data_IF_767403755827
#
_entry.id   IF_767403755827
#
_cell.length_a   1.000
_cell.length_b   1.000
_cell.length_c   1.000
_cell.angle_alpha   90.00
_cell.angle_beta   90.00
_cell.angle_gamma   90.00
#
_symmetry.space_group_name_H-M   'P 1'
#
loop_
_entity.id
_entity.type
_entity.pdbx_description
1 polymer ?
2 non-polymer ?
3 non-polymer ?
4 water ?
#
# COMPACT_ATOMS: atom_id res chain seq x y z
N UNK A 4 -21.66 -2.44 0.94
CA UNK A 4 -20.32 -2.60 0.38
C UNK A 4 -19.39 -1.50 0.86
N UNK A 5 -18.14 -1.88 1.14
CA UNK A 5 -17.13 -1.01 1.71
C UNK A 5 -16.51 -0.04 0.69
N UNK A 6 -16.13 1.17 1.13
CA UNK A 6 -15.69 2.19 0.17
C UNK A 6 -14.26 2.00 -0.31
N UNK A 7 -13.94 2.59 -1.46
CA UNK A 7 -12.59 2.50 -2.01
C UNK A 7 -11.60 3.35 -1.21
N UNK A 8 -10.33 3.00 -1.30
CA UNK A 8 -9.28 3.73 -0.59
C UNK A 8 -8.15 4.05 -1.56
N UNK A 9 -7.33 5.02 -1.20
CA UNK A 9 -6.20 5.36 -2.06
C UNK A 9 -5.03 5.85 -1.21
N UNK A 10 -3.81 5.54 -1.66
CA UNK A 10 -2.62 6.09 -1.05
C UNK A 10 -1.92 6.95 -2.09
N UNK A 11 -1.85 8.26 -1.84
CA UNK A 11 -1.26 9.18 -2.80
C UNK A 11 0.17 9.55 -2.43
N UNK A 12 1.13 9.12 -3.25
CA UNK A 12 2.54 9.45 -3.00
C UNK A 12 2.92 10.77 -3.67
N UNK A 13 3.55 11.65 -2.91
CA UNK A 13 3.94 12.97 -3.39
C UNK A 13 5.45 13.15 -3.33
N UNK A 14 5.99 13.86 -4.32
CA UNK A 14 7.43 14.09 -4.40
C UNK A 14 7.87 15.16 -3.42
N UNK A 15 9.00 14.93 -2.75
CA UNK A 15 9.59 15.94 -1.87
C UNK A 15 11.10 15.95 -2.01
N UNK A 16 11.77 16.71 -1.15
CA UNK A 16 13.23 16.73 -1.11
C UNK A 16 13.78 15.35 -0.78
N UNK A 17 12.96 14.52 -0.13
CA UNK A 17 13.43 13.20 0.30
C UNK A 17 13.32 12.14 -0.78
N UNK A 18 12.41 12.34 -1.72
CA UNK A 18 12.05 11.29 -2.67
C UNK A 18 11.35 11.83 -3.91
N UNK A 19 11.65 11.24 -5.06
CA UNK A 19 10.98 11.63 -6.29
C UNK A 19 9.82 10.70 -6.62
N UNK A 20 9.57 9.72 -5.75
CA UNK A 20 8.48 8.77 -5.98
C UNK A 20 7.13 9.45 -5.86
N UNK A 21 6.33 9.36 -6.92
CA UNK A 21 4.98 9.89 -6.92
C UNK A 21 4.02 9.04 -7.73
N UNK A 22 2.75 9.12 -7.35
CA UNK A 22 1.73 8.28 -7.96
C UNK A 22 0.76 7.78 -6.91
N UNK A 23 0.04 6.71 -7.25
CA UNK A 23 -1.01 6.22 -6.38
C UNK A 23 -1.05 4.70 -6.27
N UNK A 24 -1.56 4.23 -5.14
CA UNK A 24 -2.00 2.86 -5.01
C UNK A 24 -3.48 2.92 -4.62
N UNK A 25 -4.33 2.39 -5.50
CA UNK A 25 -5.79 2.37 -5.32
C UNK A 25 -6.27 1.01 -4.84
N UNK A 26 -7.26 1.02 -3.96
CA UNK A 26 -7.86 -0.19 -3.42
C UNK A 26 -9.37 -0.15 -3.65
N UNK A 27 -9.86 -1.05 -4.50
CA UNK A 27 -11.28 -1.01 -4.85
C UNK A 27 -11.94 -2.36 -4.58
N UNK A 28 -13.16 -2.34 -4.00
CA UNK A 28 -13.83 -3.61 -3.71
C UNK A 28 -14.12 -4.36 -5.00
N UNK A 29 -13.85 -5.66 -5.02
CA UNK A 29 -14.01 -6.45 -6.24
C UNK A 29 -14.93 -7.65 -6.03
N UNK A 30 -14.99 -8.52 -7.04
CA UNK A 30 -15.71 -9.79 -6.98
C UNK A 30 -15.04 -10.85 -6.11
N UNK A 31 -15.80 -11.85 -5.70
CA UNK A 31 -15.23 -13.00 -5.00
C UNK A 31 -14.53 -12.64 -3.69
N UNK A 32 -14.95 -11.55 -3.06
CA UNK A 32 -14.44 -11.17 -1.76
C UNK A 32 -12.95 -10.85 -1.73
N UNK A 33 -12.48 -10.17 -2.77
CA UNK A 33 -11.11 -9.67 -2.78
C UNK A 33 -11.09 -8.17 -2.99
N UNK A 34 -9.90 -7.60 -2.89
CA UNK A 34 -9.71 -6.19 -3.14
C UNK A 34 -8.83 -6.00 -4.37
N UNK A 35 -9.30 -5.22 -5.33
CA UNK A 35 -8.49 -4.88 -6.50
C UNK A 35 -7.50 -3.78 -6.17
N UNK A 36 -6.21 -4.04 -6.42
CA UNK A 36 -5.14 -3.10 -6.12
C UNK A 36 -4.56 -2.58 -7.42
N UNK A 37 -4.52 -1.27 -7.57
CA UNK A 37 -3.94 -0.66 -8.76
C UNK A 37 -2.77 0.25 -8.39
N UNK A 38 -1.57 -0.15 -8.80
CA UNK A 38 -0.36 0.61 -8.52
C UNK A 38 0.06 1.38 -9.76
N UNK A 39 0.31 2.67 -9.58
CA UNK A 39 0.78 3.52 -10.66
C UNK A 39 1.81 4.53 -10.11
N UNK A 40 3.09 4.18 -10.23
CA UNK A 40 4.18 4.96 -9.65
C UNK A 40 5.25 5.36 -10.66
N UNK A 41 5.84 6.54 -10.46
CA UNK A 41 7.04 6.92 -11.21
C UNK A 41 8.04 7.57 -10.29
N UNK A 42 9.20 7.91 -10.85
CA UNK A 42 10.24 8.57 -10.09
C UNK A 42 10.96 7.67 -9.10
N UNK A 43 10.88 6.36 -9.30
CA UNK A 43 11.58 5.43 -8.44
C UNK A 43 13.09 5.54 -8.72
N UNK A 44 13.90 5.56 -7.66
CA UNK A 44 15.32 5.91 -7.77
C UNK A 44 16.14 4.88 -8.53
N UNK A 45 17.24 5.33 -9.11
CA UNK A 45 18.11 4.46 -9.90
C UNK A 45 18.80 3.39 -9.06
N UNK A 46 18.66 2.14 -9.49
CA UNK A 46 19.53 1.03 -9.07
C UNK A 46 19.48 0.58 -7.62
N UNK A 47 18.58 1.11 -6.79
CA UNK A 47 18.57 0.65 -5.41
C UNK A 47 17.31 -0.19 -5.17
N UNK A 48 16.64 -0.52 -6.26
CA UNK A 48 15.52 -1.45 -6.22
C UNK A 48 16.02 -2.87 -6.42
N UNK A 49 15.10 -3.84 -6.53
CA UNK A 49 13.63 -3.75 -6.43
C UNK A 49 13.13 -3.23 -5.08
N UNK A 50 11.90 -2.74 -5.06
CA UNK A 50 11.38 -2.02 -3.91
C UNK A 50 10.24 -2.75 -3.22
N UNK A 51 10.51 -3.35 -2.06
CA UNK A 51 9.44 -3.87 -1.21
C UNK A 51 8.49 -2.76 -0.78
N UNK A 52 7.21 -3.07 -0.67
CA UNK A 52 6.25 -2.10 -0.14
C UNK A 52 5.20 -2.83 0.66
N UNK A 53 4.78 -2.21 1.75
CA UNK A 53 3.93 -2.86 2.74
C UNK A 53 2.97 -1.86 3.37
N UNK A 54 1.84 -2.37 3.85
CA UNK A 54 0.98 -1.59 4.74
C UNK A 54 1.60 -1.56 6.12
N UNK A 55 1.80 -0.35 6.65
CA UNK A 55 2.35 -0.20 7.99
C UNK A 55 1.25 0.22 8.96
N UNK A 56 1.54 0.18 10.26
CA UNK A 56 0.48 0.20 11.26
C UNK A 56 0.04 1.59 11.75
N UNK A 57 0.90 2.61 11.60
CA UNK A 57 0.54 3.98 12.00
C UNK A 57 0.51 4.93 10.80
N UNK A 58 -0.25 6.03 10.91
CA UNK A 58 -0.29 7.04 9.84
C UNK A 58 1.07 7.68 9.57
N UNK A 59 1.26 8.20 8.36
CA UNK A 59 2.36 9.13 8.09
C UNK A 59 2.04 10.46 8.78
N UNK A 60 2.96 10.96 9.61
CA UNK A 60 2.68 12.25 10.26
C UNK A 60 2.90 13.43 9.33
N UNK A 61 2.59 14.63 9.80
CA UNK A 61 2.73 15.84 9.00
C UNK A 61 4.19 16.05 8.59
N UNK A 62 5.11 15.52 9.38
CA UNK A 62 6.54 15.65 9.11
C UNK A 62 6.95 14.84 7.89
N UNK A 63 6.08 13.92 7.47
CA UNK A 63 6.36 12.99 6.36
C UNK A 63 7.49 12.01 6.70
N UNK A 64 7.78 11.82 7.98
CA UNK A 64 8.81 10.86 8.38
C UNK A 64 8.28 9.42 8.32
N UNK A 65 8.78 8.64 7.37
CA UNK A 65 8.22 7.31 7.14
C UNK A 65 8.56 6.34 8.28
N UNK A 66 9.59 6.67 9.06
CA UNK A 66 9.90 5.87 10.24
C UNK A 66 8.74 5.85 11.23
N UNK A 67 7.94 6.93 11.25
CA UNK A 67 6.90 7.07 12.25
C UNK A 67 5.68 6.18 12.00
N UNK A 68 5.65 5.50 10.85
CA UNK A 68 4.56 4.58 10.55
C UNK A 68 4.75 3.27 11.32
N UNK A 69 5.90 3.15 11.98
CA UNK A 69 6.28 1.98 12.76
C UNK A 69 6.28 0.70 11.92
N UNK A 70 5.76 -0.41 12.45
CA UNK A 70 5.96 -1.70 11.79
C UNK A 70 4.85 -2.09 10.81
N UNK A 71 4.97 -3.29 10.26
CA UNK A 71 3.98 -3.81 9.32
C UNK A 71 2.66 -4.12 9.99
N UNK A 72 1.58 -3.94 9.23
CA UNK A 72 0.26 -4.35 9.65
C UNK A 72 0.18 -5.87 9.53
N UNK A 73 0.06 -6.54 10.67
CA UNK A 73 0.22 -8.00 10.73
C UNK A 73 -0.69 -8.65 11.77
N UNK A 74 -2.02 -8.46 11.63
CA UNK A 74 -2.94 -8.84 12.70
C UNK A 74 -2.98 -10.35 12.95
N UNK A 75 -2.57 -11.13 11.96
CA UNK A 75 -2.69 -12.58 12.04
C UNK A 75 -1.32 -13.24 12.18
N UNK A 76 -0.34 -12.43 12.55
CA UNK A 76 1.03 -12.89 12.81
C UNK A 76 1.59 -13.77 11.69
N UNK A 77 1.63 -13.22 10.48
CA UNK A 77 2.22 -13.91 9.35
C UNK A 77 3.73 -13.85 9.36
N UNK A 78 4.34 -14.25 8.25
CA UNK A 78 5.80 -14.31 8.14
C UNK A 78 6.27 -13.59 6.87
N UNK A 79 7.49 -13.07 6.89
CA UNK A 79 7.99 -12.28 5.76
C UNK A 79 8.26 -13.15 4.52
N UNK A 80 8.82 -14.33 4.74
CA UNK A 80 9.05 -15.29 3.66
C UNK A 80 8.09 -16.47 3.79
N UNK A 81 7.44 -16.84 2.69
CA UNK A 81 6.42 -17.88 2.76
C UNK A 81 6.32 -18.69 1.48
N UNK A 82 5.63 -19.83 1.56
CA UNK A 82 5.45 -20.71 0.40
C UNK A 82 4.03 -20.64 -0.15
N UNK A 83 3.20 -19.80 0.47
CA UNK A 83 1.84 -19.59 0.00
C UNK A 83 1.45 -18.17 0.42
N UNK A 84 0.64 -17.48 -0.41
CA UNK A 84 0.34 -16.07 -0.15
C UNK A 84 -0.29 -15.78 1.22
N UNK A 85 -1.13 -16.68 1.71
CA UNK A 85 -1.88 -16.41 2.94
C UNK A 85 -1.01 -16.47 4.18
N UNK A 86 0.18 -17.04 4.05
CA UNK A 86 1.11 -17.13 5.17
C UNK A 86 1.84 -15.81 5.39
N UNK A 87 1.79 -14.94 4.39
CA UNK A 87 2.40 -13.61 4.52
C UNK A 87 1.57 -12.74 5.44
N UNK A 88 2.23 -11.76 6.06
CA UNK A 88 1.53 -10.71 6.80
C UNK A 88 0.50 -10.05 5.91
N UNK A 89 -0.66 -9.70 6.46
CA UNK A 89 -1.68 -9.04 5.66
C UNK A 89 -1.11 -7.83 4.92
N UNK A 90 -0.34 -7.01 5.64
CA UNK A 90 0.28 -5.84 5.04
C UNK A 90 1.41 -6.05 4.05
N UNK A 91 1.89 -7.29 3.91
CA UNK A 91 3.05 -7.54 3.05
C UNK A 91 2.64 -7.70 1.59
N UNK A 92 2.29 -6.59 0.95
CA UNK A 92 1.84 -6.63 -0.44
C UNK A 92 2.94 -7.13 -1.37
N UNK A 93 4.16 -6.62 -1.21
CA UNK A 93 5.25 -6.99 -2.12
C UNK A 93 5.64 -8.46 -2.00
N UNK A 94 5.62 -9.00 -0.79
CA UNK A 94 5.99 -10.39 -0.60
C UNK A 94 5.01 -11.32 -1.31
N UNK A 95 3.74 -10.96 -1.25
CA UNK A 95 2.69 -11.72 -1.91
C UNK A 95 2.65 -11.52 -3.42
N UNK A 96 2.86 -10.28 -3.87
CA UNK A 96 2.51 -9.92 -5.23
C UNK A 96 3.68 -9.48 -6.09
N UNK A 97 4.83 -9.27 -5.46
CA UNK A 97 6.03 -8.85 -6.17
C UNK A 97 6.46 -7.46 -5.74
N UNK A 98 7.77 -7.24 -5.71
CA UNK A 98 8.30 -5.91 -5.44
C UNK A 98 8.00 -4.95 -6.58
N UNK A 99 7.93 -3.67 -6.25
CA UNK A 99 7.99 -2.62 -7.25
C UNK A 99 9.35 -2.72 -7.89
N UNK A 100 9.43 -2.47 -9.20
CA UNK A 100 10.73 -2.42 -9.85
C UNK A 100 10.74 -1.48 -11.04
N UNK A 101 11.89 -0.86 -11.28
CA UNK A 101 12.05 0.04 -12.40
C UNK A 101 12.01 1.49 -12.00
N UNK A 102 12.00 2.38 -12.98
CA UNK A 102 11.82 3.80 -12.70
C UNK A 102 10.33 4.12 -12.68
N UNK A 103 9.58 3.34 -13.44
CA UNK A 103 8.13 3.46 -13.43
C UNK A 103 7.53 2.07 -13.34
N UNK A 104 6.40 1.98 -12.64
CA UNK A 104 5.80 0.69 -12.35
C UNK A 104 4.28 0.82 -12.32
N UNK A 105 3.60 0.02 -13.12
CA UNK A 105 2.13 0.00 -13.12
C UNK A 105 1.68 -1.43 -13.09
N UNK A 106 0.84 -1.78 -12.13
CA UNK A 106 0.38 -3.15 -12.05
C UNK A 106 -1.01 -3.18 -11.43
N UNK A 107 -1.75 -4.24 -11.73
CA UNK A 107 -3.05 -4.47 -11.09
C UNK A 107 -3.15 -5.92 -10.63
N UNK A 108 -3.68 -6.13 -9.43
CA UNK A 108 -3.86 -7.47 -8.91
C UNK A 108 -4.93 -7.48 -7.84
N UNK A 109 -5.39 -8.68 -7.48
CA UNK A 109 -6.35 -8.83 -6.40
C UNK A 109 -5.64 -9.28 -5.13
N UNK A 110 -5.97 -8.66 -4.01
CA UNK A 110 -5.49 -9.18 -2.74
C UNK A 110 -6.67 -9.64 -1.93
N UNK A 111 -6.55 -10.83 -1.35
CA UNK A 111 -7.68 -11.47 -0.69
C UNK A 111 -7.54 -11.44 0.82
N UNK A 112 -6.63 -10.61 1.32
CA UNK A 112 -6.33 -10.62 2.75
C UNK A 112 -6.60 -9.26 3.38
N UNK A 113 -6.19 -8.19 2.72
CA UNK A 113 -6.58 -6.85 3.16
C UNK A 113 -8.10 -6.72 3.09
N UNK A 114 -8.65 -5.81 3.88
CA UNK A 114 -10.10 -5.57 3.90
C UNK A 114 -10.42 -4.09 3.80
N UNK A 115 -11.51 -3.78 3.10
CA UNK A 115 -12.00 -2.42 3.04
C UNK A 115 -13.10 -2.23 4.07
N UNK A 116 -13.39 -3.29 4.81
CA UNK A 116 -14.46 -3.28 5.82
C UNK A 116 -13.95 -2.85 7.18
N UNK A 117 -14.41 -1.70 7.66
CA UNK A 117 -13.86 -1.16 8.89
C UNK A 117 -14.19 -2.01 10.12
N UNK A 118 -15.14 -2.94 9.98
CA UNK A 118 -15.41 -3.86 11.08
C UNK A 118 -14.53 -5.10 11.01
N UNK A 119 -13.70 -5.20 9.97
CA UNK A 119 -12.78 -6.34 9.83
C UNK A 119 -11.45 -6.13 10.55
N UNK A 120 -10.93 -7.21 11.12
CA UNK A 120 -9.61 -7.20 11.74
C UNK A 120 -8.51 -6.96 10.70
N UNK A 121 -8.85 -7.12 9.42
CA UNK A 121 -7.88 -6.95 8.34
C UNK A 121 -8.03 -5.61 7.62
N UNK A 122 -8.87 -4.73 8.18
CA UNK A 122 -9.11 -3.39 7.65
C UNK A 122 -7.81 -2.59 7.52
N UNK A 123 -7.61 -1.92 6.39
CA UNK A 123 -6.38 -1.15 6.18
C UNK A 123 -6.63 0.35 6.07
N UNK A 124 -7.87 0.77 6.28
CA UNK A 124 -8.21 2.18 6.25
C UNK A 124 -7.51 2.86 7.40
N UNK A 125 -7.06 4.09 7.18
CA UNK A 125 -6.39 4.83 8.24
C UNK A 125 -4.95 4.45 8.49
N UNK A 126 -4.47 3.46 7.75
CA UNK A 126 -3.08 3.02 7.88
C UNK A 126 -2.23 3.73 6.82
N UNK A 127 -1.07 3.15 6.51
CA UNK A 127 -0.16 3.78 5.57
C UNK A 127 0.57 2.74 4.72
N UNK A 128 1.16 3.19 3.63
CA UNK A 128 2.02 2.33 2.83
C UNK A 128 3.41 2.94 2.79
N UNK A 129 4.42 2.10 2.97
CA UNK A 129 5.80 2.53 2.87
C UNK A 129 6.46 1.81 1.72
N UNK A 130 7.23 2.54 0.91
CA UNK A 130 8.04 1.93 -0.15
C UNK A 130 9.50 1.94 0.28
N UNK A 131 10.16 0.79 0.22
CA UNK A 131 11.55 0.66 0.67
C UNK A 131 12.52 0.48 -0.48
N UNK A 132 13.76 0.92 -0.31
CA UNK A 132 14.84 0.44 -1.16
C UNK A 132 15.07 -1.03 -0.83
N UNK A 133 15.77 -1.73 -1.71
CA UNK A 133 16.01 -3.15 -1.50
C UNK A 133 16.70 -3.45 -0.16
N UNK A 134 17.52 -2.51 0.32
CA UNK A 134 18.22 -2.69 1.58
C UNK A 134 17.37 -2.31 2.79
N UNK A 135 16.11 -1.96 2.55
CA UNK A 135 15.19 -1.71 3.64
C UNK A 135 14.97 -0.25 3.95
N UNK A 136 15.77 0.63 3.35
CA UNK A 136 15.64 2.06 3.64
C UNK A 136 14.26 2.56 3.23
N UNK A 137 13.59 3.32 4.09
CA UNK A 137 12.26 3.80 3.75
C UNK A 137 12.39 5.03 2.84
N UNK A 138 11.83 4.93 1.63
CA UNK A 138 12.02 5.97 0.62
C UNK A 138 10.90 7.01 0.59
N UNK A 139 9.66 6.53 0.57
CA UNK A 139 8.54 7.44 0.61
C UNK A 139 7.37 6.68 1.22
N UNK A 140 6.34 7.41 1.63
CA UNK A 140 5.21 6.78 2.27
C UNK A 140 3.98 7.67 2.13
N UNK A 141 2.80 7.06 2.25
CA UNK A 141 1.55 7.79 2.12
C UNK A 141 0.48 7.18 2.99
N UNK A 142 -0.45 8.03 3.45
CA UNK A 142 -1.61 7.57 4.18
C UNK A 142 -2.67 6.97 3.27
N UNK A 143 -3.37 5.98 3.81
CA UNK A 143 -4.47 5.35 3.10
C UNK A 143 -5.77 6.06 3.48
N UNK A 144 -6.33 6.78 2.51
CA UNK A 144 -7.53 7.59 2.76
C UNK A 144 -8.69 7.20 1.86
N UNK A 145 -9.85 7.78 2.13
CA UNK A 145 -11.03 7.56 1.32
C UNK A 145 -10.85 8.18 -0.06
N UNK A 146 -11.17 7.42 -1.09
CA UNK A 146 -10.96 7.90 -2.46
C UNK A 146 -12.06 8.86 -2.92
N UNK A 147 -13.32 8.47 -2.76
CA UNK A 147 -14.44 9.29 -3.21
C UNK A 147 -14.84 10.34 -2.18
N UNK A 148 -15.31 11.49 -2.64
CA UNK A 148 -15.73 12.54 -1.71
C UNK A 148 -17.17 12.37 -1.27
N UNK A 149 -18.00 11.69 -2.06
CA UNK A 149 -19.41 11.59 -1.73
C UNK A 149 -19.90 10.16 -1.53
N UNK A 150 -20.53 9.91 -0.38
CA UNK A 150 -21.05 8.58 -0.09
C UNK A 150 -22.50 8.60 0.43
N UNK A 151 -23.09 7.41 0.56
CA UNK A 151 -24.45 7.22 1.07
C UNK A 151 -25.38 6.70 -0.01
N UNK A 152 -26.48 6.06 0.36
CA UNK A 152 -27.32 5.47 -0.68
C UNK A 152 -28.23 6.48 -1.38
N UNK A 153 -28.16 7.75 -0.98
CA UNK A 153 -28.96 8.78 -1.65
C UNK A 153 -28.07 9.87 -2.26
N UNK A 154 -26.79 9.55 -2.45
CA UNK A 154 -25.83 10.54 -2.90
C UNK A 154 -25.22 10.19 -4.26
N UNK A 155 -24.54 11.16 -4.87
CA UNK A 155 -23.68 10.95 -6.03
C UNK A 155 -22.31 11.58 -5.76
N UNK A 156 -21.30 11.23 -6.56
CA UNK A 156 -19.94 11.72 -6.32
C UNK A 156 -19.28 12.27 -7.58
X LIG B 1 7.50 -1.76 4.89
X LIG C 1 10.23 -3.30 6.91
X LIG C 1 11.42 -3.60 7.80
X LIG C 1 12.56 -2.62 7.64
X LIG C 1 12.15 -1.25 8.15
X LIG C 1 13.71 -3.12 8.47
X LIG C 1 14.94 -2.23 8.34
X LIG C 1 10.11 -3.89 5.80
X LIG C 1 9.35 -2.48 7.30
X LIG C 1 12.30 -0.23 7.43
X LIG C 1 11.65 -1.14 9.30
X LIG C 1 15.76 -2.44 7.41
X LIG C 1 15.12 -1.30 9.17
X LIG C 1 12.92 -2.52 6.28
#
# INVERSE_FOLDING_TARGET
GAMVSPSLIAKFEKTSKSNIEGTIKFTPANNGTVSVSVDLKGLPSDIGPFPYHVHEKPVPASKNCSATENHFNPYNGTVRAATPAAHEVGDLAGKHGNIMGESYKTEYDDSYISLNEKSRSYIGGLSIVIHANNGTRLNCANITLLDEGHGNANTTMSN
CU CU
FLC CAC CA CB CBC CG CGC OA1 OA2 OB1 OB2 OG1 OG2 OHB
#
